data_IF_313170277473
#
_entry.id   IF_313170277473
#
_cell.length_a   1.000
_cell.length_b   1.000
_cell.length_c   1.000
_cell.angle_alpha   90.00
_cell.angle_beta   90.00
_cell.angle_gamma   90.00
#
_symmetry.space_group_name_H-M   'P 1'
#
loop_
_entity.id
_entity.type
_entity.pdbx_description
1 polymer ?
#
# COMPACT_ATOMS: atom_id res chain seq x y z
N UNK A 1 24.46 -12.73 7.38
CA UNK A 1 24.12 -10.68 6.86
C UNK A 1 25.35 -9.90 7.62
N UNK A 2 25.97 -9.67 6.39
CA UNK A 2 27.25 -8.84 7.18
C UNK A 2 26.85 -7.51 8.12
N UNK A 3 26.81 -6.95 9.29
CA UNK A 3 26.95 -5.72 9.61
C UNK A 3 26.69 -4.55 8.92
N UNK A 4 25.87 -3.71 9.27
CA UNK A 4 25.41 -2.89 8.82
C UNK A 4 26.49 -1.78 9.58
N UNK A 5 27.33 -1.09 8.94
CA UNK A 5 28.61 -0.09 9.84
C UNK A 5 28.75 1.31 9.07
N UNK A 6 27.43 1.43 8.19
CA UNK A 6 27.80 2.61 7.52
C UNK A 6 26.43 3.35 7.25
N UNK A 7 25.72 4.48 6.90
CA UNK A 7 24.65 5.21 6.78
C UNK A 7 24.88 4.61 5.57
N UNK A 8 25.84 4.98 4.37
CA UNK A 8 25.70 4.12 2.68
C UNK A 8 25.20 2.79 2.52
N UNK A 9 25.57 2.06 3.54
CA UNK A 9 25.10 0.37 3.84
C UNK A 9 23.93 0.43 4.16
N UNK A 10 23.27 0.90 5.34
CA UNK A 10 22.05 1.43 5.32
C UNK A 10 21.53 1.90 4.45
N UNK A 11 21.43 2.71 3.07
CA UNK A 11 20.94 3.59 2.39
C UNK A 11 20.39 2.18 1.00
N UNK A 12 22.05 1.63 1.05
CA UNK A 12 21.50 0.61 -0.19
C UNK A 12 20.75 -0.64 0.42
N UNK A 13 20.89 -1.03 2.00
CA UNK A 13 19.92 -1.89 1.99
C UNK A 13 18.18 -1.42 2.23
N UNK A 14 18.26 -0.21 2.10
CA UNK A 14 16.77 0.42 2.17
C UNK A 14 16.42 0.50 0.92
N UNK A 15 17.42 0.85 -0.01
CA UNK A 15 16.79 0.90 -1.67
C UNK A 15 16.65 -0.87 -2.08
N UNK A 16 17.43 -1.66 -1.60
CA UNK A 16 17.29 -3.21 -2.00
C UNK A 16 16.09 -3.66 -1.25
N UNK A 17 15.66 -3.45 -0.14
CA UNK A 17 14.24 -3.70 0.57
C UNK A 17 13.21 -3.11 -0.05
N UNK A 18 13.51 -1.58 -0.67
CA UNK A 18 12.44 -0.95 -1.93
C UNK A 18 12.35 -1.81 -2.99
N UNK A 19 13.63 -1.88 -3.58
CA UNK A 19 12.81 -2.74 -4.32
C UNK A 19 12.38 -4.00 -4.49
N UNK A 20 12.55 -4.82 -3.63
CA UNK A 20 12.40 -6.25 -2.96
C UNK A 20 10.26 -5.95 -3.04
N UNK A 21 10.34 -4.71 -2.34
CA UNK A 21 8.37 -4.46 -1.75
C UNK A 21 8.06 -4.32 -3.54
N UNK A 22 8.57 -3.23 -4.31
CA UNK A 22 7.64 -3.20 -5.71
C UNK A 22 8.06 -4.48 -6.60
N UNK A 23 8.35 -5.65 -6.37
CA UNK A 23 8.47 -6.71 -7.14
C UNK A 23 6.85 -7.53 -6.52
N UNK A 24 6.86 -7.22 -5.01
CA UNK A 24 5.83 -7.95 -4.72
C UNK A 24 4.58 -7.49 -5.09
N UNK A 25 4.64 -6.02 -4.94
CA UNK A 25 3.44 -5.17 -5.00
C UNK A 25 2.60 -5.13 -6.35
N UNK A 26 4.17 -5.49 -7.62
CA UNK A 26 3.06 -5.45 -8.64
C UNK A 26 2.58 -6.59 -8.92
N UNK A 27 2.88 -7.82 -8.39
CA UNK A 27 2.36 -9.07 -8.28
C UNK A 27 0.66 -9.18 -7.25
N UNK A 28 0.74 -8.49 -6.44
CA UNK A 28 -0.21 -8.38 -5.58
C UNK A 28 -1.61 -7.67 -6.72
N UNK A 29 -0.84 -5.96 -7.33
CA UNK A 29 -1.90 -5.42 -7.80
C UNK A 29 -2.64 -5.95 -8.67
N UNK A 30 -1.08 -6.82 -9.43
CA UNK A 30 -1.94 -7.81 -10.99
C UNK A 30 -3.27 -8.47 -9.80
N UNK A 31 -3.00 -9.29 -8.82
CA UNK A 31 -4.11 -10.41 -8.10
C UNK A 31 -5.12 -9.70 -7.87
N UNK A 32 -4.85 -8.41 -7.12
CA UNK A 32 -6.53 -7.86 -6.69
C UNK A 32 -7.18 -6.95 -8.04
N UNK A 33 -6.62 -6.82 -9.09
CA UNK A 33 -7.40 -6.24 -10.31
C UNK A 33 -7.72 -7.45 -10.72
N UNK A 34 -8.00 -8.48 -10.70
CA UNK A 34 -8.39 -9.58 -10.90
C UNK A 34 -9.54 -10.53 -10.16
N UNK A 35 -9.51 -9.93 -9.19
CA UNK A 35 -10.79 -10.54 -7.85
C UNK A 35 -11.45 -9.44 -7.70
N UNK A 36 -11.28 -7.96 -7.93
CA UNK A 36 -11.94 -7.35 -7.70
C UNK A 36 -13.32 -7.06 -8.29
N UNK A 37 -14.22 -6.78 -7.66
CA UNK A 37 -15.82 -6.77 -7.97
C UNK A 37 -16.34 -5.48 -9.03
N UNK A 38 -15.88 -4.71 -8.40
CA UNK A 38 -16.39 -3.29 -8.60
C UNK A 38 -15.13 -3.10 -9.98
N UNK A 39 -15.44 -2.67 -11.22
CA UNK A 39 -15.01 -2.78 -12.52
C UNK A 39 -13.62 -1.28 -11.79
N UNK A 40 -14.51 -0.27 -11.19
CA UNK A 40 -13.54 1.23 -11.11
C UNK A 40 -12.27 0.87 -10.21
N UNK A 41 -12.35 -0.11 -9.50
CA UNK A 41 -11.13 -0.38 -8.46
C UNK A 41 -10.34 -1.83 -8.93
N UNK A 42 -11.11 -2.87 -9.58
CA UNK A 42 -10.08 -2.95 -10.53
C UNK A 42 -9.02 -2.80 -11.99
N UNK A 43 -10.16 -1.16 -12.48
CA UNK A 43 -8.66 -0.41 -13.39
C UNK A 43 -7.99 0.70 -12.33
N UNK A 44 -8.33 1.10 -11.53
CA UNK A 44 -7.70 1.51 -10.45
C UNK A 44 -6.70 0.97 -9.94
N UNK A 45 -6.72 -0.46 -9.57
CA UNK A 45 -5.39 -1.11 -8.80
C UNK A 45 -4.40 -1.69 -10.20
N UNK A 46 -4.99 -1.69 -11.47
CA UNK A 46 -3.95 -1.93 -12.40
C UNK A 46 -3.45 -0.96 -13.14
N UNK A 47 -3.88 0.26 -12.96
CA UNK A 47 -2.91 1.28 -13.27
C UNK A 47 -1.77 1.77 -11.75
N UNK A 48 -2.24 1.18 -10.79
CA UNK A 48 -1.60 0.96 -9.72
C UNK A 48 -0.20 0.22 -9.92
N UNK A 49 -0.41 -1.32 -10.30
CA UNK A 49 0.19 -2.28 -11.34
C UNK A 49 1.26 -1.48 -12.15
N UNK A 50 0.91 -0.57 -12.98
CA UNK A 50 1.74 -0.27 -14.08
C UNK A 50 2.41 1.16 -13.69
N UNK A 51 2.17 1.49 -12.68
CA UNK A 51 3.07 2.61 -12.00
C UNK A 51 4.43 2.16 -10.88
N UNK A 52 3.61 0.92 -10.06
CA UNK A 52 4.83 0.27 -9.73
C UNK A 52 5.67 -0.43 -10.45
N UNK A 53 5.41 -1.00 -11.82
CA UNK A 53 6.54 -1.73 -12.71
C UNK A 53 7.07 -0.39 -13.37
N UNK A 54 7.19 0.72 -13.59
CA UNK A 54 7.71 1.98 -13.96
C UNK A 54 8.69 2.32 -13.18
N UNK A 55 8.02 2.53 -11.68
CA UNK A 55 8.76 2.80 -10.46
C UNK A 55 10.05 1.44 -10.42
N UNK A 56 9.79 0.34 -10.50
CA UNK A 56 10.82 -1.11 -10.23
C UNK A 56 12.10 -0.40 -11.43
N UNK A 57 11.65 -0.39 -12.53
CA UNK A 57 12.73 0.04 -13.62
C UNK A 57 13.61 1.58 -13.45
N UNK A 58 12.58 2.27 -12.93
CA UNK A 58 13.41 3.38 -12.22
C UNK A 58 14.58 3.53 -11.58
N UNK A 59 14.14 2.39 -10.54
CA UNK A 59 14.81 2.34 -9.33
C UNK A 59 16.26 1.36 -9.85
N UNK A 60 16.04 0.61 -10.72
CA UNK A 60 17.42 -0.33 -11.11
C UNK A 60 18.20 0.54 -12.43
N UNK A 61 17.73 1.88 -12.83
CA UNK A 61 18.27 2.67 -13.77
C UNK A 61 19.00 3.52 -12.58
N UNK A 62 18.68 3.78 -11.22
CA UNK A 62 18.88 4.57 -10.27
C UNK A 62 19.74 4.08 -9.95
N UNK A 63 19.99 2.56 -9.93
CA UNK A 63 21.06 1.70 -9.06
C UNK A 63 22.61 1.96 -9.95
N UNK A 64 22.16 1.44 -11.49
CA UNK A 64 23.37 1.66 -12.45
C UNK A 64 23.79 3.03 -12.42
N UNK A 65 23.09 3.85 -12.18
CA UNK A 65 23.66 5.57 -12.39
C UNK A 65 24.52 5.70 -11.42
N UNK A 66 24.35 5.20 -9.90
CA UNK A 66 24.72 5.85 -8.64
C UNK A 66 25.60 5.06 -7.98
N UNK A 67 26.10 3.65 -8.97
CA UNK A 67 26.69 2.59 -8.83
C UNK A 67 26.60 1.75 -7.59
N UNK A 68 24.98 1.51 -7.27
CA UNK A 68 24.76 1.15 -6.52
C UNK A 68 24.33 -0.45 -6.75
N UNK A 69 24.82 -1.41 -5.89
CA UNK A 69 24.83 -2.71 -5.60
C UNK A 69 23.16 -3.63 -5.21
N UNK A 70 22.30 -2.88 -5.87
CA UNK A 70 21.03 -3.58 -5.27
C UNK A 70 20.70 -5.21 -5.18
N UNK A 71 20.73 -5.57 -3.69
CA UNK A 71 21.04 -7.30 -3.45
C UNK A 71 19.94 -7.82 -3.23
N UNK A 72 19.97 -8.78 -2.59
CA UNK A 72 18.43 -9.87 -2.50
C UNK A 72 17.96 -9.84 -1.09
N UNK A 73 18.36 -8.42 -0.47
CA UNK A 73 17.47 -8.22 0.80
C UNK A 73 15.94 -8.04 0.57
N UNK A 74 15.18 -8.59 1.45
CA UNK A 74 13.73 -8.68 1.14
C UNK A 74 13.31 -7.73 2.57
N UNK A 75 11.91 -7.48 1.99
CA UNK A 75 10.94 -6.58 2.44
C UNK A 75 10.07 -7.14 3.24
N UNK A 76 10.73 -7.95 4.22
CA UNK A 76 9.26 -8.47 5.65
C UNK A 76 8.66 -8.14 5.86
N UNK A 77 8.55 -6.63 5.58
CA UNK A 77 7.22 -5.67 5.89
C UNK A 77 6.13 -6.15 4.75
N UNK A 78 6.51 -5.67 3.44
CA UNK A 78 5.75 -6.37 2.97
C UNK A 78 5.59 -7.57 2.06
N UNK A 79 6.39 -8.67 2.61
CA UNK A 79 6.01 -10.14 2.92
C UNK A 79 4.63 -10.37 3.87
N UNK A 80 4.65 -9.75 4.57
CA UNK A 80 3.48 -9.82 6.09
C UNK A 80 2.07 -9.09 5.77
N UNK A 81 2.72 -7.94 4.65
CA UNK A 81 1.39 -7.12 3.86
C UNK A 81 0.68 -8.20 2.90
N UNK A 82 1.71 -8.95 2.07
CA UNK A 82 1.46 -10.13 1.50
C UNK A 82 0.36 -11.36 1.72
N UNK A 83 0.84 -11.72 2.57
CA UNK A 83 0.29 -12.69 3.64
C UNK A 83 -1.20 -12.17 4.03
N UNK A 84 -1.67 -10.61 4.86
CA UNK A 84 -2.26 -10.47 5.48
C UNK A 84 -3.71 -10.09 4.12
N UNK A 85 -3.57 -10.24 2.64
CA UNK A 85 -4.10 -9.96 1.68
C UNK A 85 -4.61 -11.41 1.50
N UNK A 86 -3.59 -12.37 1.36
CA UNK A 86 -3.98 -13.61 0.88
C UNK A 86 -5.05 -14.03 1.92
N UNK A 87 -4.41 -13.79 3.56
CA UNK A 87 -5.60 -14.27 4.47
C UNK A 87 -7.09 -13.40 4.19
N UNK A 88 -7.18 -12.41 4.18
CA UNK A 88 -8.56 -11.51 3.35
C UNK A 88 -9.25 -12.29 1.77
N UNK A 89 -8.23 -12.55 1.04
CA UNK A 89 -9.29 -13.12 -0.31
C UNK A 89 -9.18 -14.72 0.13
N UNK A 90 -9.14 -14.86 0.74
CA UNK A 90 -9.58 -16.69 1.41
C UNK A 90 -10.92 -16.65 2.69
N UNK A 91 -10.58 -15.48 3.41
CA UNK A 91 -11.78 -15.04 4.39
C UNK A 91 -13.24 -14.45 4.08
N UNK A 92 -12.68 -13.66 3.00
CA UNK A 92 -14.17 -12.92 2.24
C UNK A 92 -14.50 -13.21 1.00
N UNK A 93 -16.10 -13.62 0.97
CA UNK A 93 -16.10 -13.81 -0.36
C UNK A 93 -16.69 -12.33 -1.01
N UNK A 94 -16.20 -12.81 -2.81
CA UNK A 94 -16.26 -11.84 -3.99
C UNK A 94 -16.85 -11.01 -3.60
N UNK A 95 -17.16 -9.59 -3.80
CA UNK A 95 -17.85 -8.89 -3.84
C UNK A 95 -17.61 -7.25 -2.98
N UNK A 96 -18.59 -6.76 -2.68
CA UNK A 96 -18.44 -5.66 -1.76
C UNK A 96 -17.31 -5.70 -0.58
N UNK A 97 -17.51 -6.65 0.20
CA UNK A 97 -16.67 -6.86 1.94
C UNK A 97 -15.09 -6.81 1.44
N UNK A 98 -14.66 -7.87 0.45
CA UNK A 98 -13.31 -8.15 -0.01
C UNK A 98 -13.37 -7.04 -1.06
N UNK A 99 -13.84 -6.18 -1.92
CA UNK A 99 -13.29 -4.64 -2.43
C UNK A 99 -13.05 -3.80 -1.46
N UNK A 100 -13.96 -3.72 0.21
CA UNK A 100 -13.15 -2.38 0.79
C UNK A 100 -12.06 -3.35 1.32
N UNK A 101 -12.20 -4.15 1.60
CA UNK A 101 -10.60 -4.65 2.70
C UNK A 101 -9.23 -4.73 1.00
N UNK A 102 -8.99 -4.73 0.14
CA UNK A 102 -8.50 -4.64 -1.00
C UNK A 102 -8.32 -3.30 -0.81
N UNK A 103 -9.43 -2.54 -1.18
CA UNK A 103 -8.97 -1.00 -1.18
C UNK A 103 -7.79 -0.56 0.59
N UNK A 104 -8.54 -1.18 1.24
CA UNK A 104 -7.99 -0.75 2.67
C UNK A 104 -6.07 -1.70 2.84
N UNK A 105 -5.96 -2.63 1.88
CA UNK A 105 -4.90 -2.85 1.91
C UNK A 105 -3.51 -2.90 0.83
N UNK A 106 -4.37 -2.33 -0.24
CA UNK A 106 -3.79 -1.56 -1.03
C UNK A 106 -3.58 -0.45 -1.03
N UNK A 107 -4.22 0.14 0.07
CA UNK A 107 -3.73 1.68 0.58
C UNK A 107 -2.09 1.04 1.63
N UNK A 108 -2.51 0.62 1.91
CA UNK A 108 -0.98 -0.41 3.21
C UNK A 108 0.00 0.09 2.26
N UNK A 109 -0.06 -0.90 1.28
CA UNK A 109 1.04 -1.69 0.33
C UNK A 109 1.46 0.01 -0.03
N UNK A 110 0.78 0.92 -0.51
CA UNK A 110 0.97 1.78 -1.15
C UNK A 110 1.91 3.44 -0.09
N UNK A 111 1.11 3.06 1.37
CA UNK A 111 2.22 3.96 1.99
C UNK A 111 3.43 3.15 2.54
N UNK A 112 3.42 1.89 2.42
CA UNK A 112 4.41 1.66 3.29
C UNK A 112 5.91 1.69 1.69
N UNK A 113 5.61 1.39 0.69
CA UNK A 113 6.18 1.95 -0.36
C UNK A 113 6.72 3.55 -0.73
N UNK A 114 5.93 4.30 -0.19
CA UNK A 114 6.30 5.87 -0.06
C UNK A 114 7.74 6.03 1.19
N UNK A 115 6.69 5.53 2.53
CA UNK A 115 7.66 5.36 3.57
C UNK A 115 9.10 4.80 3.31
N UNK A 116 9.85 4.08 2.79
CA UNK A 116 10.58 3.66 2.28
C UNK A 116 11.02 4.43 1.31
N UNK A 117 10.52 5.08 0.59
CA UNK A 117 11.28 5.75 -0.39
C UNK A 117 11.40 7.31 0.54
N UNK A 118 11.09 7.90 1.77
CA UNK A 118 11.45 9.03 2.06
C UNK A 118 12.13 8.90 3.44
N UNK A 119 12.24 7.09 3.88
CA UNK A 119 13.34 7.11 4.46
C UNK A 119 14.89 7.05 3.69
N UNK A 120 14.72 6.33 2.30
CA UNK A 120 15.83 6.22 1.13
C UNK A 120 16.43 7.81 0.86
N UNK A 121 15.47 8.87 0.89
CA UNK A 121 15.86 10.38 0.83
C UNK A 121 16.50 10.98 1.97
N UNK A 122 15.83 10.78 3.15
CA UNK A 122 16.69 10.71 4.66
C UNK A 122 17.81 10.26 4.32
N UNK A 123 18.50 9.35 4.27
CA UNK A 123 19.20 8.01 4.13
C UNK A 123 20.33 8.85 3.40
N UNK A 124 20.02 8.88 2.31
CA UNK A 124 21.23 9.95 1.38
C UNK A 124 21.41 11.12 1.68
N UNK A 125 20.47 11.94 2.15
CA UNK A 125 20.98 13.36 2.46
C UNK A 125 22.10 13.27 3.47
N UNK A 126 21.97 12.13 4.58
CA UNK A 126 22.88 11.89 5.88
C UNK A 126 24.12 11.60 5.79
N UNK A 127 23.95 10.39 4.59
CA UNK A 127 25.13 9.99 3.74
C UNK A 127 26.11 10.91 2.60
N UNK A 128 25.25 12.00 2.35
CA UNK A 128 25.80 13.20 1.34
C UNK A 128 26.05 12.78 0.11
N UNK A 129 25.12 11.55 -0.38
CA UNK A 129 24.53 11.35 -1.71
C UNK A 129 23.44 12.35 -2.72
N UNK A 130 24.17 13.00 -3.50
CA UNK A 130 23.09 13.92 -3.59
C UNK A 130 22.92 13.84 -4.98
N UNK A 131 23.69 12.60 -5.74
CA UNK A 131 23.23 12.00 -6.82
C UNK A 131 22.25 10.92 -6.55
N UNK A 132 21.81 10.76 -5.67
CA UNK A 132 20.56 9.64 -5.16
C UNK A 132 19.69 10.66 -4.97
N UNK A 133 19.80 11.45 -3.60
CA UNK A 133 18.94 12.70 -3.67
C UNK A 133 18.08 13.30 -5.28
N UNK A 134 19.18 14.01 -6.03
CA UNK A 134 18.31 14.53 -6.93
C UNK A 134 17.83 13.38 -7.97
N UNK A 135 17.97 12.04 -7.92
CA UNK A 135 17.07 10.97 -8.96
C UNK A 135 15.97 10.98 -7.85
N UNK A 136 15.90 11.09 -6.82
CA UNK A 136 15.05 10.70 -5.89
C UNK A 136 13.64 11.78 -6.15
N UNK A 137 14.04 13.16 -6.25
CA UNK A 137 13.66 14.10 -6.37
C UNK A 137 12.78 14.33 -7.49
N UNK A 138 13.45 14.43 -8.61
CA UNK A 138 13.06 13.81 -9.93
C UNK A 138 12.37 13.09 -10.27
N UNK A 139 12.12 11.76 -9.60
CA UNK A 139 10.74 10.83 -9.09
C UNK A 139 9.82 10.95 -8.77
N UNK A 140 9.85 11.91 -7.71
CA UNK A 140 8.73 12.25 -7.28
C UNK A 140 7.89 13.16 -8.21
N UNK A 141 8.17 14.20 -8.83
CA UNK A 141 8.18 15.59 -9.66
C UNK A 141 6.66 14.89 -10.75
N UNK A 142 6.93 13.57 -10.35
CA UNK A 142 5.68 12.85 -11.81
C UNK A 142 4.80 12.16 -10.89
N UNK A 143 4.95 12.02 -9.29
CA UNK A 143 3.86 11.36 -8.45
C UNK A 143 2.54 12.26 -8.17
N UNK A 144 2.69 13.99 -8.35
CA UNK A 144 1.77 15.01 -7.44
C UNK A 144 0.09 14.95 -8.62
N UNK A 145 0.17 14.60 -9.94
CA UNK A 145 -0.95 14.80 -10.18
C UNK A 145 -1.71 13.68 -11.35
N UNK A 146 -0.94 12.41 -10.94
CA UNK A 146 -1.71 10.98 -11.70
C UNK A 146 -1.45 9.89 -10.80
N UNK A 147 -1.26 9.58 -9.54
CA UNK A 147 -1.49 8.13 -8.42
C UNK A 147 -2.65 8.48 -8.40
N UNK A 148 -3.51 7.14 -9.18
CA UNK A 148 -4.77 7.10 -8.47
C UNK A 148 -4.62 6.75 -7.25
N UNK A 149 -4.55 6.90 -5.70
CA UNK A 149 -4.80 6.93 -4.39
C UNK A 149 -6.38 5.80 -4.57
N UNK A 150 -6.17 4.73 -3.68
CA UNK A 150 -8.09 4.54 -3.31
C UNK A 150 -8.42 5.05 -1.95
N UNK A 151 -9.38 6.03 -2.61
CA UNK A 151 -9.21 6.91 -1.29
C UNK A 151 -10.49 6.18 -0.24
N UNK A 152 -10.31 6.40 0.87
CA UNK A 152 -11.40 6.01 1.84
C UNK A 152 -11.88 7.46 1.96
N UNK A 153 -13.61 7.63 1.90
CA UNK A 153 -14.14 8.61 2.35
C UNK A 153 -13.95 8.53 4.51
N UNK A 154 -13.31 9.52 4.50
CA UNK A 154 -13.40 10.23 6.03
C UNK A 154 -14.10 11.36 6.59
N UNK A 155 -13.52 11.99 5.67
CA UNK A 155 -14.13 13.58 5.66
C UNK A 155 -15.28 13.52 4.46
N UNK A 156 -16.46 14.13 5.23
CA UNK A 156 -17.60 14.33 4.52
C UNK A 156 -17.54 14.95 3.38
N UNK A 157 -17.18 15.36 2.21
CA UNK A 157 -16.80 15.85 1.17
C UNK A 157 -16.90 15.34 -0.08
N UNK A 158 -17.59 14.95 -0.98
CA UNK A 158 -18.11 14.09 -2.07
C UNK A 158 -17.44 15.31 -3.12
N UNK A 159 -16.12 15.33 -3.61
CA UNK A 159 -15.10 15.86 -4.84
C UNK A 159 -15.59 14.98 -5.71
N UNK A 160 -15.54 15.25 -6.78
CA UNK A 160 -15.26 14.28 -8.10
C UNK A 160 -14.61 14.10 -8.91
N UNK A 161 -14.44 12.46 -8.85
CA UNK A 161 -13.26 11.68 -9.83
C UNK A 161 -11.80 11.71 -9.14
N UNK A 162 -11.46 10.51 -9.02
CA UNK A 162 -11.76 8.97 -9.66
C UNK A 162 -11.69 8.05 -9.12
N UNK A 163 -12.70 6.66 -10.04
CA UNK A 163 -13.16 5.29 -9.41
C UNK A 163 -14.32 5.35 -8.53
N UNK A 164 -15.21 6.04 -8.66
CA UNK A 164 -16.64 5.09 -8.92
C UNK A 164 -16.99 4.78 -7.56
N UNK A 165 -17.51 5.93 -6.35
CA UNK A 165 -18.42 5.93 -5.28
C UNK A 165 -20.13 6.10 -5.89
N UNK A 166 -20.48 4.84 -6.54
CA UNK A 166 -22.08 5.02 -6.69
C UNK A 166 -22.47 3.54 -6.70
N UNK A 167 -22.63 3.14 -5.70
CA UNK A 167 -23.69 1.88 -5.27
C UNK A 167 -23.31 0.73 -4.30
N UNK A 168 -22.88 1.09 -3.13
CA UNK A 168 -23.20 0.77 -1.83
C UNK A 168 -25.02 0.57 -1.41
N UNK A 169 -25.63 -0.75 -2.54
CA UNK A 169 -27.18 -0.72 -2.31
C UNK A 169 -28.05 -1.64 -2.54
N UNK A 170 -26.93 -2.37 -2.06
CA UNK A 170 -27.39 -4.24 -2.13
C UNK A 170 -27.67 -4.49 -1.03
N UNK A 171 -29.17 -5.33 -1.09
CA UNK A 171 -29.48 -6.19 0.49
C UNK A 171 -28.56 -7.22 0.48
N UNK A 172 -28.65 -7.60 1.89
CA UNK A 172 -28.18 -9.28 2.28
C UNK A 172 -28.80 -10.23 1.85
N UNK A 173 -28.26 -11.14 0.72
CA UNK A 173 -28.77 -12.36 0.74
C UNK A 173 -27.44 -13.50 0.56
N UNK A 174 -27.14 -14.06 1.91
CA UNK A 174 -26.95 -15.56 2.09
C UNK A 174 -26.64 -15.40 3.73
N UNK A 175 -27.38 -16.60 4.05
CA UNK A 175 -27.19 -16.70 5.77
C UNK A 175 -25.98 -17.21 5.93
N UNK A 176 -25.46 -16.82 7.00
CA UNK A 176 -24.27 -17.30 7.61
C UNK A 176 -24.02 -16.37 8.99
N UNK A 177 -23.90 -16.81 10.17
CA UNK A 177 -24.57 -16.42 11.06
C UNK A 177 -23.92 -14.86 11.62
N UNK A 178 -24.85 -13.95 10.89
CA UNK A 178 -24.33 -12.32 11.14
C UNK A 178 -24.67 -11.65 12.29
N UNK A 179 -25.09 -12.16 13.38
CA UNK A 179 -26.03 -12.48 14.40
C UNK A 179 -24.99 -12.84 15.53
N UNK A 180 -23.99 -13.38 15.38
CA UNK A 180 -22.90 -14.06 16.05
C UNK A 180 -21.52 -12.99 16.61
N UNK A 181 -21.16 -12.06 14.53
CA UNK A 181 -20.16 -11.14 14.62
C UNK A 181 -21.02 -9.83 15.40
N UNK A 182 -22.44 -9.42 14.43
CA UNK A 182 -22.74 -8.57 15.34
C UNK A 182 -22.43 -7.92 16.85
N UNK A 183 -22.60 -9.29 17.59
CA UNK A 183 -22.92 -9.29 19.13
C UNK A 183 -20.63 -8.29 19.37
N UNK A 184 -20.10 -9.21 18.40
CA UNK A 184 -18.54 -8.78 18.42
C UNK A 184 -18.22 -7.30 18.30
N UNK A 185 -19.06 -6.81 17.01
CA UNK A 185 -18.87 -5.25 16.99
C UNK A 185 -19.93 -4.45 17.31
N UNK A 186 -20.66 -4.98 18.09
CA UNK A 186 -21.73 -3.79 18.95
C UNK A 186 -20.96 -2.73 19.60
N UNK A 187 -20.77 -1.56 20.20
CA UNK A 187 -20.32 -0.57 20.43
C UNK A 187 -20.14 -1.35 21.96
N UNK A 188 -19.15 -1.24 22.88
CA UNK A 188 -19.27 -1.40 24.36
C UNK A 188 -20.54 -0.02 25.00
N UNK A 189 -21.08 -0.25 25.26
CA UNK A 189 -22.57 0.69 25.65
C UNK A 189 -22.13 1.45 26.77
N UNK A 190 -21.97 2.35 26.47
CA UNK A 190 -22.15 3.86 27.17
C UNK A 190 -22.30 3.69 28.66
N UNK A 191 -21.92 3.45 29.76
CA UNK A 191 -22.24 3.02 31.30
C UNK A 191 -20.80 3.29 31.91
N UNK A 192 -20.50 4.31 31.96
CA UNK A 192 -19.76 4.80 33.45
C UNK A 192 -21.27 5.34 34.24
N UNK A 193 -21.72 5.09 35.18
CA UNK A 193 -22.57 5.67 36.35
C UNK A 193 -21.31 6.91 36.77
N UNK A 194 -21.74 8.25 36.25
CA UNK A 194 -21.46 9.06 37.14
C UNK A 194 -21.99 9.45 38.60
N UNK A 195 -21.25 8.66 39.69
CA UNK A 195 -21.88 9.17 40.83
C UNK A 195 -21.92 10.47 41.01
N UNK A 196 -22.17 11.53 41.14
CA UNK A 196 -22.26 12.72 41.41
C UNK A 196 -22.75 12.56 43.48
N UNK A 197 -22.24 12.89 44.16
CA UNK A 197 -22.17 13.32 45.21
C UNK A 197 -20.74 14.11 46.04
#
# INVERSE_FOLDING_TARGET
MAPIRTIDLLLLRTLSKFHHAEKQAARLFSTLSRLAADPALATCLQARREATLRRLALIELLAAQCAIDLNSTKCLAMEGLAEEIAELIEAARPGEVLDAGMRIMARRVMRGEQEMLTDARMLASLAGRSDVLRWLDQSGGGQGEGEPEPQTAADGEIGPIACGLAALGGAPDDAMDDAAIARRVAPMSDEMPMRIQ
#
